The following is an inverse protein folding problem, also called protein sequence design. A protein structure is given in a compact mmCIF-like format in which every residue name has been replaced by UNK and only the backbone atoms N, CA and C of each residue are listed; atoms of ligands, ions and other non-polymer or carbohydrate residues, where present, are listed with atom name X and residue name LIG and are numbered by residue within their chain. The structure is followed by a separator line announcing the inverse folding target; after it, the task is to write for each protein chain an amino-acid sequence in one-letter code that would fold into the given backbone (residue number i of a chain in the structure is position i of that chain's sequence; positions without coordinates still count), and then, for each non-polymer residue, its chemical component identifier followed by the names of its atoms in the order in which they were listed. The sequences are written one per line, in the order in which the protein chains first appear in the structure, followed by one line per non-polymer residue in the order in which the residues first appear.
data_IF_440356632276
#
_entry.id   IF_440356632276
#
_cell.length_a   1.000
_cell.length_b   1.000
_cell.length_c   1.000
_cell.angle_alpha   90.00
_cell.angle_beta   90.00
_cell.angle_gamma   90.00
#
_symmetry.space_group_name_H-M   'P 1'
#
loop_
_entity.id
_entity.type
_entity.pdbx_description
1 polymer ?
#
# COMPACT_ATOMS: atom_id res chain seq x y z
N UNK A 1 5.61 51.55 -6.77
CA UNK A 1 6.04 50.04 -7.44
C UNK A 1 5.63 48.95 -6.35
N UNK A 2 4.60 48.01 -6.45
CA UNK A 2 4.02 46.75 -5.66
C UNK A 2 4.55 45.68 -6.46
N UNK A 3 5.28 44.93 -5.49
CA UNK A 3 6.41 43.48 -5.50
C UNK A 3 5.54 42.59 -5.22
N UNK A 4 4.64 41.78 -6.14
CA UNK A 4 4.18 40.63 -6.12
C UNK A 4 4.95 39.82 -5.78
N UNK A 5 5.35 39.04 -4.63
CA UNK A 5 6.19 37.84 -4.27
C UNK A 5 5.28 36.66 -4.53
N UNK A 6 5.17 36.37 -5.86
CA UNK A 6 4.89 35.07 -6.45
C UNK A 6 5.52 33.92 -5.54
N UNK A 7 5.04 33.29 -4.47
CA UNK A 7 5.48 32.27 -3.44
C UNK A 7 4.94 31.37 -4.55
N UNK A 8 5.88 30.21 -5.35
CA UNK A 8 5.89 28.81 -5.54
C UNK A 8 5.96 28.09 -4.58
N UNK A 9 5.15 28.11 -4.28
CA UNK A 9 4.99 26.60 -3.50
C UNK A 9 5.47 25.91 -4.29
N UNK A 10 6.62 25.01 -4.11
CA UNK A 10 7.61 24.32 -4.50
C UNK A 10 6.45 22.80 -4.25
N UNK A 11 5.32 22.78 -4.95
CA UNK A 11 4.67 21.39 -4.52
C UNK A 11 5.56 20.19 -4.99
N UNK A 12 5.81 19.22 -3.96
CA UNK A 12 7.06 18.13 -4.27
C UNK A 12 6.19 16.87 -4.61
N UNK A 13 5.76 17.47 -6.07
CA UNK A 13 4.99 16.29 -7.06
C UNK A 13 6.07 15.30 -6.93
N UNK A 14 5.93 13.91 -6.10
CA UNK A 14 6.63 13.32 -6.35
C UNK A 14 6.08 12.36 -7.57
N UNK A 15 6.60 12.98 -8.54
CA UNK A 15 6.18 12.15 -9.94
C UNK A 15 6.73 10.92 -10.22
N UNK A 16 6.08 9.81 -10.48
CA UNK A 16 6.53 8.75 -10.85
C UNK A 16 7.99 8.44 -11.88
N UNK A 17 8.84 7.66 -11.42
CA UNK A 17 10.05 7.24 -12.30
C UNK A 17 10.04 6.25 -13.07
N UNK A 18 8.77 5.66 -13.38
CA UNK A 18 8.38 4.61 -14.48
C UNK A 18 9.38 4.49 -15.85
N UNK A 19 10.05 3.91 -16.01
CA UNK A 19 10.64 3.80 -17.45
C UNK A 19 9.41 3.77 -18.52
N UNK A 20 8.65 3.40 -18.21
CA UNK A 20 7.28 3.62 -19.47
C UNK A 20 5.95 4.09 -18.98
N UNK A 21 6.40 5.37 -17.99
CA UNK A 21 5.37 5.98 -17.78
C UNK A 21 4.14 4.94 -16.60
N UNK A 22 3.42 5.89 -16.10
CA UNK A 22 2.65 5.58 -15.50
C UNK A 22 0.91 5.25 -15.84
N UNK A 23 0.16 4.80 -16.26
CA UNK A 23 -1.40 4.30 -16.09
C UNK A 23 -2.08 4.97 -15.27
N UNK A 24 -2.03 4.51 -14.03
CA UNK A 24 -2.88 5.15 -12.67
C UNK A 24 -1.57 5.06 -11.29
N UNK A 25 -1.90 5.63 -10.38
CA UNK A 25 -1.00 6.00 -9.44
C UNK A 25 -2.31 6.57 -7.71
N UNK A 26 -1.84 6.16 -7.05
CA UNK A 26 -2.17 6.47 -5.96
C UNK A 26 -3.34 5.31 -5.50
N UNK A 27 -3.76 5.90 -4.15
CA UNK A 27 -5.01 4.45 -3.32
C UNK A 27 -6.31 5.53 -3.14
N UNK A 28 -7.28 5.60 -3.67
CA UNK A 28 -8.71 6.46 -3.08
C UNK A 28 -9.10 5.89 -2.04
N UNK A 29 -9.41 7.17 -1.25
CA UNK A 29 -10.52 6.38 -0.08
C UNK A 29 -10.93 5.46 0.06
N UNK A 30 -11.87 4.86 -0.94
CA UNK A 30 -12.79 3.46 -1.02
C UNK A 30 -11.67 2.54 -0.80
N UNK A 31 -10.34 2.61 -1.70
CA UNK A 31 -9.45 1.30 -2.05
C UNK A 31 -9.07 1.37 -0.45
N UNK A 32 -8.63 2.27 0.02
CA UNK A 32 -7.97 2.47 1.42
C UNK A 32 -8.72 1.27 2.19
N UNK A 33 -10.00 2.17 2.64
CA UNK A 33 -10.99 1.47 3.48
C UNK A 33 -11.23 -0.06 3.29
N UNK A 34 -10.84 -0.52 1.88
CA UNK A 34 -11.10 -1.53 1.45
C UNK A 34 -9.88 -2.61 2.09
N UNK A 35 -8.79 -1.92 1.54
CA UNK A 35 -7.82 -2.46 2.28
C UNK A 35 -7.39 -2.80 3.60
N UNK A 36 -8.18 -1.78 4.22
CA UNK A 36 -8.22 -1.76 6.01
C UNK A 36 -8.90 -3.17 6.07
N UNK A 37 -9.98 -3.40 5.34
CA UNK A 37 -11.14 -4.46 5.93
C UNK A 37 -10.31 -5.79 5.57
N UNK A 38 -10.47 -5.81 3.90
CA UNK A 38 -9.80 -7.00 3.90
C UNK A 38 -8.67 -7.64 5.12
N UNK A 39 -7.41 -6.69 5.22
CA UNK A 39 -6.10 -7.13 6.35
C UNK A 39 -7.20 -7.08 7.65
N UNK A 40 -7.77 -6.91 8.34
CA UNK A 40 -8.79 -7.06 8.80
C UNK A 40 -9.69 -8.10 9.46
N UNK A 41 -10.25 -8.79 7.92
CA UNK A 41 -10.82 -10.12 7.57
C UNK A 41 -10.19 -11.25 8.19
N UNK A 42 -8.60 -10.97 7.02
CA UNK A 42 -7.27 -11.99 7.45
C UNK A 42 -7.27 -12.24 9.27
N UNK A 43 -7.24 -11.03 9.71
CA UNK A 43 -6.47 -11.17 11.42
C UNK A 43 -7.41 -11.41 12.06
N UNK A 44 -8.82 -11.50 11.84
CA UNK A 44 -9.78 -11.96 12.12
C UNK A 44 -10.23 -13.48 12.40
N UNK A 45 -9.94 -14.36 10.79
CA UNK A 45 -9.93 -15.54 10.85
C UNK A 45 -8.98 -16.27 11.57
N UNK A 46 -7.28 -15.76 11.41
CA UNK A 46 -6.20 -16.33 12.58
C UNK A 46 -6.57 -16.15 13.83
N UNK A 47 -7.63 -14.97 14.44
CA UNK A 47 -7.75 -14.89 15.80
C UNK A 47 -8.90 -16.14 16.14
N UNK A 48 -9.97 -16.34 15.45
CA UNK A 48 -10.50 -17.18 15.74
C UNK A 48 -10.49 -18.73 15.51
N UNK A 49 -8.60 -18.61 14.81
CA UNK A 49 -8.38 -20.36 14.47
C UNK A 49 -9.17 -20.87 13.34
N UNK A 50 -9.53 -20.02 12.64
CA UNK A 50 -10.31 -20.85 11.64
C UNK A 50 -9.77 -21.00 9.76
N UNK A 51 -8.58 -20.43 10.06
CA UNK A 51 -6.98 -20.51 9.35
C UNK A 51 -6.68 -21.96 9.59
N UNK A 52 -6.92 -22.98 8.00
CA UNK A 52 -6.28 -24.42 8.51
C UNK A 52 -4.83 -24.79 8.82
N UNK A 53 -4.13 -25.82 9.71
CA UNK A 53 -2.72 -25.63 9.68
C UNK A 53 -2.24 -24.51 10.71
N UNK A 54 -2.51 -23.40 10.94
CA UNK A 54 -2.67 -22.39 12.04
C UNK A 54 -3.06 -22.02 13.44
N UNK A 55 -2.09 -22.19 14.37
CA UNK A 55 -2.52 -21.88 15.43
C UNK A 55 -3.32 -21.02 15.68
N UNK A 56 -4.22 -20.81 16.31
CA UNK A 56 -5.19 -19.43 16.77
C UNK A 56 -4.32 -18.15 16.96
N UNK A 57 -4.54 -17.26 16.49
CA UNK A 57 -3.43 -15.88 17.01
C UNK A 57 -4.49 -15.21 18.17
N UNK A 58 -3.60 -15.03 19.19
CA UNK A 58 -3.88 -14.36 20.19
C UNK A 58 -3.47 -12.70 20.22
N UNK A 59 -4.41 -12.28 20.78
CA UNK A 59 -4.05 -9.95 21.11
C UNK A 59 -3.77 -9.52 19.49
N UNK A 60 -4.81 -9.83 18.44
CA UNK A 60 -3.76 -10.03 17.04
C UNK A 60 -5.09 -8.43 17.48
N UNK A 61 -4.71 -7.16 17.08
CA UNK A 61 -5.12 -6.22 17.13
C UNK A 61 -5.66 -5.49 15.93
N UNK A 62 -6.96 -4.31 15.62
CA UNK A 62 -7.51 -4.30 14.27
C UNK A 62 -6.65 -2.58 14.31
N UNK A 63 -6.03 -2.94 12.66
CA UNK A 63 -5.66 -2.38 11.83
C UNK A 63 -6.14 -0.87 11.16
N UNK A 64 -5.40 0.16 11.39
CA UNK A 64 -6.06 1.32 10.98
C UNK A 64 -5.26 2.04 9.64
N UNK A 65 -5.22 2.65 8.49
CA UNK A 65 -4.87 3.79 7.93
C UNK A 65 -4.35 4.66 8.49
N UNK A 66 -2.47 4.71 8.11
CA UNK A 66 -2.01 5.45 8.51
C UNK A 66 -1.02 6.20 6.85
N UNK A 67 -1.44 7.76 7.43
CA UNK A 67 -1.15 8.64 6.42
C UNK A 67 0.39 8.75 5.97
N UNK A 68 1.21 8.54 6.85
CA UNK A 68 2.53 8.20 6.55
C UNK A 68 3.05 7.40 6.17
N UNK A 69 2.82 6.02 6.48
CA UNK A 69 2.68 4.97 6.34
C UNK A 69 2.23 4.25 4.30
N UNK A 70 1.38 5.21 4.25
CA UNK A 70 0.55 5.50 3.34
C UNK A 70 1.93 5.92 1.85
N UNK A 71 2.35 7.46 2.59
CA UNK A 71 2.98 8.61 1.85
C UNK A 71 4.23 7.72 1.17
N UNK A 72 4.67 6.90 2.30
CA UNK A 72 6.19 6.00 1.80
C UNK A 72 6.09 5.06 1.18
N UNK A 73 4.86 4.32 1.13
CA UNK A 73 4.67 3.44 0.02
C UNK A 73 4.57 3.77 -1.21
N UNK A 74 3.18 4.42 -1.30
CA UNK A 74 3.77 5.72 -2.06
C UNK A 74 5.02 5.69 -3.25
N UNK A 75 5.74 6.33 -2.74
CA UNK A 75 6.90 7.25 -2.83
C UNK A 75 7.46 6.13 -3.36
N UNK A 76 7.84 4.95 -2.66
CA UNK A 76 8.16 3.41 -2.93
C UNK A 76 8.02 2.73 -4.24
N UNK A 77 6.62 2.80 -4.41
CA UNK A 77 5.57 2.11 -5.67
C UNK A 77 5.71 2.99 -6.33
N UNK A 78 5.93 4.32 -6.42
CA UNK A 78 6.60 5.41 -7.75
C UNK A 78 7.92 5.18 -8.21
N UNK A 79 8.61 4.32 -8.21
CA UNK A 79 10.20 4.16 -8.00
C UNK A 79 10.30 3.36 -9.13
N UNK A 80 8.65 2.06 -9.23
CA UNK A 80 8.74 1.66 -10.28
C UNK A 80 9.85 -0.20 -10.33
N UNK A 81 10.84 -0.12 -9.03
CA UNK A 81 11.48 -1.01 -8.48
C UNK A 81 11.04 -1.67 -7.60
N UNK A 82 10.96 -3.47 -8.09
CA UNK A 82 10.29 -4.56 -7.32
C UNK A 82 11.26 -4.62 -6.05
N UNK A 83 11.86 -3.95 -5.15
CA UNK A 83 12.41 -4.06 -4.44
C UNK A 83 12.10 -3.58 -2.58
N UNK A 84 12.54 -3.94 -1.89
CA UNK A 84 12.16 -2.65 -0.51
C UNK A 84 12.93 -1.86 -0.25
N UNK A 85 12.64 -0.27 0.23
CA UNK A 85 13.33 0.39 0.32
C UNK A 85 13.20 1.06 1.92
N UNK A 86 14.18 1.74 2.15
CA UNK A 86 13.86 2.60 3.30
C UNK A 86 12.54 3.12 3.49
N UNK A 87 11.49 3.16 4.79
CA UNK A 87 10.42 4.18 4.94
C UNK A 87 10.31 4.50 5.62
N UNK A 88 10.40 5.84 6.13
CA UNK A 88 10.62 6.78 7.32
C UNK A 88 9.03 7.19 7.93
N UNK A 89 8.95 6.99 9.02
CA UNK A 89 7.75 7.98 9.94
C UNK A 89 7.96 8.65 11.44
N UNK A 90 7.58 9.40 11.50
CA UNK A 90 8.14 10.00 12.60
C UNK A 90 7.83 9.19 14.06
N UNK A 91 6.51 8.01 13.93
CA UNK A 91 5.90 7.40 15.24
C UNK A 91 6.70 6.39 15.43
N UNK A 92 7.44 5.41 14.65
CA UNK A 92 8.10 4.08 14.28
C UNK A 92 9.90 4.12 14.13
N UNK A 93 10.51 3.61 14.65
CA UNK A 93 11.85 3.78 14.26
C UNK A 93 11.97 2.18 13.70
N UNK A 94 11.21 1.30 13.48
CA UNK A 94 11.31 0.80 12.44
C UNK A 94 10.08 0.03 11.51
N UNK A 95 9.90 0.31 10.67
CA UNK A 95 8.41 -0.11 9.14
C UNK A 95 8.67 -1.37 8.30
N UNK A 96 7.40 -1.72 8.85
CA UNK A 96 7.25 -3.29 8.17
C UNK A 96 7.12 -3.02 6.67
N UNK A 97 7.64 -4.16 5.51
CA UNK A 97 6.55 -3.84 3.71
C UNK A 97 6.45 -5.01 3.23
N UNK A 98 5.56 -4.95 2.23
CA UNK A 98 5.48 -5.80 1.35
C UNK A 98 5.27 -5.67 0.07
N UNK A 99 5.38 -6.26 -0.36
CA UNK A 99 5.54 -5.60 -2.13
C UNK A 99 4.82 -6.75 -2.68
N UNK A 100 4.06 -6.74 -4.28
CA UNK A 100 3.17 -7.36 -5.06
C UNK A 100 3.21 -6.61 -6.26
N UNK A 101 3.12 -7.52 -7.58
CA UNK A 101 3.65 -7.41 -8.87
C UNK A 101 2.57 -8.51 -10.05
N UNK A 102 1.94 -8.10 -10.34
CA UNK A 102 0.86 -8.39 -11.33
C UNK A 102 1.45 -8.15 -13.11
N UNK A 103 1.98 -8.74 -14.07
CA UNK A 103 2.37 -8.42 -15.23
C UNK A 103 1.19 -9.10 -16.12
N UNK A 104 0.82 -8.90 -17.39
CA UNK A 104 -0.19 -9.18 -18.07
C UNK A 104 0.19 -8.77 -19.60
N UNK A 105 -0.02 -9.22 -20.81
CA UNK A 105 0.06 -9.19 -21.94
C UNK A 105 -1.21 -8.44 -22.57
N UNK A 106 -2.80 -8.55 -21.67
CA UNK A 106 -3.69 -8.11 -21.99
C UNK A 106 -3.68 -6.08 -21.72
N UNK A 107 -4.21 -5.27 -22.51
CA UNK A 107 -4.53 -4.04 -22.74
C UNK A 107 -6.03 -3.66 -21.59
N UNK A 108 -6.75 -4.81 -21.23
CA UNK A 108 -8.08 -4.68 -20.47
C UNK A 108 -7.80 -4.57 -18.96
N UNK A 109 -8.61 -3.80 -18.21
CA UNK A 109 -8.56 -4.09 -16.58
C UNK A 109 -7.50 -3.74 -15.78
N UNK A 110 -6.87 -2.04 -15.91
CA UNK A 110 -5.35 -1.73 -15.38
C UNK A 110 -5.81 -1.36 -13.90
N UNK A 111 -7.00 -1.30 -13.44
CA UNK A 111 -7.44 -1.06 -12.06
C UNK A 111 -6.62 -2.01 -11.19
N UNK A 112 -6.60 -1.53 -10.25
CA UNK A 112 -5.76 -2.62 -8.66
C UNK A 112 -6.85 -2.92 -7.77
N UNK A 113 -6.54 -4.43 -8.26
CA UNK A 113 -7.51 -5.43 -7.52
C UNK A 113 -6.73 -5.81 -6.31
N UNK A 114 -7.11 -5.22 -5.56
CA UNK A 114 -6.72 -5.09 -3.86
C UNK A 114 -7.43 -6.67 -3.25
N UNK A 115 -8.65 -6.82 -3.30
CA UNK A 115 -9.06 -8.53 -3.16
C UNK A 115 -8.18 -9.65 -3.51
N UNK A 116 -7.96 -9.11 -4.93
CA UNK A 116 -6.86 -10.32 -5.13
C UNK A 116 -5.62 -10.16 -4.66
N UNK A 117 -5.23 -8.94 -4.78
CA UNK A 117 -3.41 -8.73 -3.85
C UNK A 117 -3.39 -9.97 -2.61
N UNK A 118 -4.14 -8.86 -1.67
CA UNK A 118 -4.42 -9.43 -0.15
C UNK A 118 -4.76 -10.90 0.02
N UNK A 119 -5.95 -11.49 -0.96
CA UNK A 119 -6.08 -12.55 -0.79
C UNK A 119 -4.59 -13.99 -1.31
N UNK A 120 -3.75 -13.21 -1.98
CA UNK A 120 -2.73 -14.07 -2.51
C UNK A 120 -1.81 -13.99 -1.42
N UNK A 121 -1.66 -12.76 -1.07
CA UNK A 121 -0.65 -12.90 0.42
C UNK A 121 -1.46 -13.54 1.85
N UNK A 122 -2.68 -13.65 2.01
CA UNK A 122 -2.97 -14.53 2.61
C UNK A 122 -3.12 -16.09 2.60
N UNK A 123 -3.12 -16.04 1.40
CA UNK A 123 -2.60 -17.79 0.87
C UNK A 123 -1.36 -18.62 1.09
N UNK A 124 -0.37 -17.93 1.58
CA UNK A 124 0.84 -17.90 1.67
C UNK A 124 1.25 -19.27 3.13
N UNK A 125 -0.08 -19.13 3.66
CA UNK A 125 0.24 -19.65 4.80
C UNK A 125 -0.20 -21.40 4.59
N UNK A 126 -0.50 -21.75 3.12
CA UNK A 126 -0.61 -23.32 2.31
C UNK A 126 0.41 -23.43 2.26
#
# INVERSE_FOLDING_TARGET
MFVVFLAVLAINYSEATCPYGTITTGVSSTEQTLIVNLHNNVRLKVARGTVPNQPRGINLKKLYWNACLASEAQRIANSCVFASQTATCPTWSKIGQILYIVKSTSSSNRNSDWTSVITSWYNEYK
#
